data_IF_551367808569
#
_entry.id   IF_551367808569
#
_cell.length_a   1.000
_cell.length_b   1.000
_cell.length_c   1.000
_cell.angle_alpha   90.00
_cell.angle_beta   90.00
_cell.angle_gamma   90.00
#
_symmetry.space_group_name_H-M   'P 1'
#
loop_
_entity.id
_entity.type
_entity.pdbx_description
1 polymer ?
#
# COMPACT_ATOMS: atom_id res chain seq x y z
N UNK A 1 15.86 -4.03 -15.18
CA UNK A 1 16.73 -4.83 -14.54
C UNK A 1 16.44 -5.90 -13.34
N UNK A 2 17.14 -7.38 -13.59
CA UNK A 2 17.18 -8.01 -12.16
C UNK A 2 18.74 -8.00 -11.65
N UNK A 3 18.84 -7.80 -10.26
CA UNK A 3 20.09 -8.02 -9.76
C UNK A 3 19.75 -8.43 -7.91
N UNK A 4 20.99 -8.71 -7.59
CA UNK A 4 20.89 -8.97 -6.23
C UNK A 4 22.55 -9.08 -6.34
N UNK A 5 22.69 -9.00 -4.35
CA UNK A 5 24.11 -9.26 -4.09
C UNK A 5 24.78 -10.34 -3.61
N UNK A 6 25.53 -10.96 -4.23
CA UNK A 6 25.81 -12.59 -3.97
C UNK A 6 26.31 -13.14 -2.39
N UNK A 7 26.35 -11.41 -1.56
CA UNK A 7 26.97 -11.82 -0.04
C UNK A 7 26.49 -11.42 1.25
N UNK A 8 24.44 -11.15 -0.03
CA UNK A 8 23.61 -10.59 1.26
C UNK A 8 22.30 -11.22 0.60
N UNK A 9 22.10 -12.55 0.66
CA UNK A 9 21.25 -13.55 0.30
C UNK A 9 20.49 -13.96 1.96
N UNK A 10 19.12 -14.05 1.58
CA UNK A 10 18.44 -14.12 2.86
C UNK A 10 18.37 -16.19 2.90
N UNK A 11 19.07 -16.85 3.00
CA UNK A 11 18.92 -18.40 2.66
C UNK A 11 19.31 -19.12 4.00
N UNK A 12 20.28 -18.15 5.11
CA UNK A 12 20.82 -18.87 6.45
C UNK A 12 20.26 -17.62 7.16
N UNK A 13 20.56 -16.31 7.09
CA UNK A 13 20.63 -15.03 8.08
C UNK A 13 18.93 -14.12 7.21
N UNK A 14 19.02 -13.41 7.28
CA UNK A 14 18.45 -12.02 6.88
C UNK A 14 19.20 -11.70 6.05
N UNK A 15 18.87 -11.45 4.66
CA UNK A 15 19.33 -10.31 3.98
C UNK A 15 19.57 -8.81 4.61
N UNK A 16 20.66 -8.58 4.87
CA UNK A 16 20.83 -7.06 5.12
C UNK A 16 22.05 -6.14 4.30
N UNK A 17 22.02 -6.02 3.25
CA UNK A 17 22.64 -5.64 2.09
C UNK A 17 21.61 -4.06 1.98
N UNK A 18 22.06 -3.37 0.39
CA UNK A 18 21.78 -2.64 -0.15
C UNK A 18 20.04 -2.62 -0.47
N UNK A 19 19.75 -3.68 -0.77
CA UNK A 19 18.61 -3.57 -1.11
C UNK A 19 17.18 -3.71 0.30
N UNK A 20 17.95 -4.52 1.10
CA UNK A 20 17.05 -4.56 2.53
C UNK A 20 17.00 -2.55 3.23
N UNK A 21 18.23 -2.16 2.94
CA UNK A 21 18.14 -0.71 3.30
C UNK A 21 17.24 0.15 2.46
N UNK A 22 17.72 -0.27 0.76
CA UNK A 22 16.82 0.96 0.17
C UNK A 22 15.09 0.54 0.25
N UNK A 23 14.95 -0.61 0.37
CA UNK A 23 12.99 -1.26 0.91
C UNK A 23 13.42 -0.26 2.51
N UNK A 24 14.21 -0.33 3.34
CA UNK A 24 13.37 0.55 4.68
C UNK A 24 13.54 1.79 4.18
N UNK A 25 14.39 2.35 3.89
CA UNK A 25 14.48 3.94 3.43
C UNK A 25 12.78 4.02 2.48
N UNK A 26 12.20 3.34 1.70
CA UNK A 26 11.00 3.93 0.76
C UNK A 26 9.81 3.37 2.57
N UNK A 27 10.23 2.66 2.79
CA UNK A 27 9.31 2.46 4.11
C UNK A 27 9.15 3.38 5.12
N UNK A 28 10.22 4.16 5.34
CA UNK A 28 10.28 5.14 5.97
C UNK A 28 9.54 6.78 4.82
N UNK A 29 9.87 6.73 4.19
CA UNK A 29 9.36 7.33 3.55
C UNK A 29 7.89 7.53 3.17
N UNK A 30 7.12 6.25 3.36
CA UNK A 30 5.97 6.25 3.01
C UNK A 30 5.14 6.27 4.46
N UNK A 31 5.79 5.66 5.36
CA UNK A 31 5.03 5.20 6.52
C UNK A 31 5.45 6.29 7.29
N UNK A 32 6.33 7.17 7.35
CA UNK A 32 6.41 8.68 8.40
C UNK A 32 7.34 7.66 9.63
N UNK A 33 8.10 6.50 9.65
CA UNK A 33 8.30 6.10 10.72
C UNK A 33 9.26 4.63 10.23
N UNK A 34 10.17 4.73 11.05
CA UNK A 34 10.84 3.30 11.50
C UNK A 34 10.69 2.40 12.42
N UNK A 35 10.14 1.53 12.60
CA UNK A 35 9.96 0.18 13.63
C UNK A 35 10.68 -1.20 13.35
N UNK A 36 10.72 -1.81 14.46
CA UNK A 36 11.54 -3.15 14.34
C UNK A 36 10.86 -4.38 13.51
N UNK A 37 8.84 -4.18 13.14
CA UNK A 37 8.38 -5.04 13.03
C UNK A 37 8.91 -4.84 11.67
N UNK A 38 9.41 -3.80 10.90
CA UNK A 38 9.47 -3.65 9.56
C UNK A 38 10.71 -4.40 8.96
N UNK A 39 11.48 -5.06 10.19
CA UNK A 39 13.04 -5.71 9.45
C UNK A 39 12.31 -7.14 9.22
N UNK A 40 11.53 -7.55 9.47
CA UNK A 40 10.70 -8.93 9.52
C UNK A 40 9.57 -8.57 8.91
N UNK A 41 9.57 -7.93 7.12
CA UNK A 41 8.48 -8.39 6.34
C UNK A 41 7.46 -9.26 6.09
N UNK A 42 7.72 -10.69 6.86
CA UNK A 42 7.17 -11.86 6.48
C UNK A 42 6.24 -12.18 8.26
N UNK A 43 6.60 -11.42 8.87
CA UNK A 43 5.87 -11.49 9.93
C UNK A 43 4.29 -11.13 9.87
N UNK A 44 2.96 -11.82 10.98
CA UNK A 44 2.02 -11.22 10.76
C UNK A 44 2.01 -9.81 11.60
N UNK A 45 2.79 -10.13 12.59
CA UNK A 45 3.11 -8.42 13.23
C UNK A 45 3.09 -7.09 12.13
N UNK A 46 4.04 -7.20 11.16
CA UNK A 46 4.87 -6.39 10.34
C UNK A 46 3.15 -6.31 9.61
N UNK A 47 2.82 -6.61 9.00
CA UNK A 47 1.73 -7.07 7.88
C UNK A 47 0.15 -6.29 8.56
N UNK A 48 0.37 -6.47 9.41
CA UNK A 48 -1.21 -5.89 10.73
C UNK A 48 -0.75 -4.59 10.96
N UNK A 49 0.68 -4.56 11.15
CA UNK A 49 1.14 -2.97 11.53
C UNK A 49 1.09 -2.12 10.84
N UNK A 50 1.49 -2.33 9.27
CA UNK A 50 1.37 -1.18 7.93
C UNK A 50 0.19 -1.36 7.65
N UNK A 51 -1.01 -1.93 7.90
CA UNK A 51 -2.22 -2.01 7.18
C UNK A 51 -3.20 -1.10 8.13
N UNK A 52 -2.81 -1.07 9.41
CA UNK A 52 -3.64 -0.16 10.47
C UNK A 52 -2.87 1.51 10.29
N UNK A 53 -1.38 1.02 10.13
CA UNK A 53 -0.94 2.23 9.64
C UNK A 53 -1.85 3.24 8.62
N UNK A 54 -1.74 2.41 7.27
CA UNK A 54 -2.60 2.66 5.84
C UNK A 54 -3.78 2.83 6.08
N UNK A 55 -4.70 1.99 7.13
CA UNK A 55 -6.12 2.32 7.24
C UNK A 55 -6.34 3.43 8.08
N UNK A 56 -5.47 4.49 8.96
CA UNK A 56 -5.80 5.32 9.49
C UNK A 56 -5.08 6.45 8.52
N UNK A 57 -4.24 6.14 7.57
CA UNK A 57 -3.56 7.69 6.65
C UNK A 57 -5.18 7.96 6.00
N UNK A 58 -5.64 6.54 5.32
CA UNK A 58 -6.56 6.91 4.65
C UNK A 58 -7.85 7.50 4.75
N UNK A 59 -8.23 7.43 6.52
CA UNK A 59 -9.25 8.08 7.20
C UNK A 59 -8.64 9.64 6.87
N UNK A 60 -7.39 9.97 7.14
CA UNK A 60 -6.62 11.35 7.22
C UNK A 60 -7.30 11.94 6.37
N UNK A 61 -6.79 11.24 5.04
CA UNK A 61 -6.66 11.96 3.83
C UNK A 61 -8.39 11.55 3.26
N UNK A 62 -9.17 10.96 3.55
CA UNK A 62 -10.53 11.15 3.41
C UNK A 62 -11.38 11.74 3.98
N UNK A 63 -10.66 12.54 5.03
CA UNK A 63 -11.76 13.21 5.96
C UNK A 63 -11.87 14.70 5.38
N UNK A 64 -13.45 14.87 5.54
CA UNK A 64 -13.44 16.61 4.88
C UNK A 64 -12.80 17.66 5.73
N UNK A 65 -12.31 17.16 7.04
CA UNK A 65 -11.49 18.40 8.18
C UNK A 65 -9.77 17.65 8.04
N UNK A 66 -9.13 19.19 7.69
CA UNK A 66 -7.77 18.77 7.47
C UNK A 66 -7.22 19.95 9.14
N UNK A 67 -7.25 18.70 10.38
CA UNK A 67 -6.50 19.58 11.11
C UNK A 67 -4.56 19.52 11.09
N UNK A 68 -3.76 18.62 10.52
CA UNK A 68 -2.72 19.04 10.04
C UNK A 68 -2.08 17.79 8.66
N UNK A 69 -0.81 18.35 8.18
CA UNK A 69 -0.17 17.28 6.79
C UNK A 69 -0.31 15.53 7.64
N UNK A 70 -0.96 15.10 6.59
CA UNK A 70 -0.36 13.68 6.77
C UNK A 70 0.90 13.16 7.37
N UNK A 71 1.31 12.24 8.29
CA UNK A 71 2.16 11.81 8.82
C UNK A 71 2.97 10.86 8.14
N UNK A 72 2.22 10.40 6.87
CA UNK A 72 2.63 9.41 5.87
C UNK A 72 2.01 9.52 4.77
N UNK A 73 2.52 8.57 3.77
CA UNK A 73 1.59 8.60 2.74
C UNK A 73 1.17 7.26 2.00
N UNK A 74 1.40 6.47 2.59
CA UNK A 74 0.43 5.07 2.26
C UNK A 74 -0.43 5.08 2.53
N UNK A 75 -1.31 4.78 1.33
CA UNK A 75 -2.91 4.89 1.98
C UNK A 75 -3.13 3.35 1.82
N UNK A 76 -4.04 3.06 2.29
CA UNK A 76 -4.51 1.86 2.15
C UNK A 76 -5.78 1.72 0.60
N UNK A 77 -5.49 0.87 -0.39
CA UNK A 77 -6.18 1.29 -1.40
C UNK A 77 -7.60 1.07 -1.31
N UNK A 78 -8.67 2.10 -1.65
CA UNK A 78 -10.09 1.94 -1.11
C UNK A 78 -10.95 1.11 -1.40
N UNK A 79 -11.03 -0.30 -1.29
CA UNK A 79 -11.57 -1.41 -1.24
C UNK A 79 -11.69 -2.30 -0.66
N UNK A 80 -12.81 -2.65 -0.46
CA UNK A 80 -13.07 -4.48 0.08
C UNK A 80 -13.05 -5.40 -0.75
N UNK A 81 -12.79 -6.07 0.51
CA UNK A 81 -12.52 -7.63 0.19
C UNK A 81 -13.28 -8.64 0.78
N UNK A 82 -14.48 -9.33 0.06
CA UNK A 82 -14.88 -10.27 0.56
C UNK A 82 -14.68 -11.66 1.17
N UNK A 83 -15.98 -12.27 1.86
CA UNK A 83 -15.35 -13.73 2.49
C UNK A 83 -15.04 -14.37 1.04
N UNK A 84 -15.70 -14.20 0.23
CA UNK A 84 -15.48 -14.74 -0.97
C UNK A 84 -14.39 -14.36 -2.03
N UNK A 85 -13.95 -13.58 -2.01
CA UNK A 85 -12.82 -12.97 -2.09
C UNK A 85 -12.99 -11.70 -3.63
N UNK A 86 -14.47 -11.11 -3.61
CA UNK A 86 -15.19 -10.02 -4.15
C UNK A 86 -14.52 -8.90 -3.95
N UNK A 87 -14.05 -8.28 -4.62
CA UNK A 87 -13.73 -6.68 -4.84
C UNK A 87 -14.80 -5.95 -4.71
N UNK A 88 -15.06 -5.16 -3.33
CA UNK A 88 -16.77 -4.20 -3.34
C UNK A 88 -15.72 -2.89 -2.99
N UNK A 89 -16.89 -2.28 -3.19
CA UNK A 89 -16.67 -0.61 -2.62
C UNK A 89 -16.36 -0.56 -1.21
N UNK A 90 -15.55 0.54 -0.48
CA UNK A 90 -15.89 0.72 0.83
C UNK A 90 -17.16 1.48 1.21
N UNK A 91 -17.80 1.67 2.24
CA UNK A 91 -19.00 1.87 3.14
C UNK A 91 -18.65 3.67 2.76
N UNK A 92 -19.43 4.24 1.85
CA UNK A 92 -19.61 5.48 1.29
C UNK A 92 -18.16 6.07 0.49
N UNK A 93 -17.67 5.05 -0.02
CA UNK A 93 -16.44 5.51 -1.05
C UNK A 93 -16.63 5.04 -2.24
N UNK A 94 -17.98 5.36 -3.46
CA UNK A 94 -17.81 4.80 -4.67
C UNK A 94 -16.58 5.78 -5.59
N UNK A 95 -16.49 6.84 -4.90
CA UNK A 95 -15.37 7.53 -5.86
C UNK A 95 -14.20 7.51 -5.67
N UNK A 96 -13.38 8.08 -5.93
CA UNK A 96 -12.12 9.00 -5.54
C UNK A 96 -12.22 9.88 -4.90
N UNK A 97 -12.14 10.37 -3.96
CA UNK A 97 -11.94 12.09 -3.01
C UNK A 97 -11.43 12.95 -4.02
N UNK A 98 -13.10 13.89 -3.83
CA UNK A 98 -12.59 15.06 -4.90
C UNK A 98 -13.07 15.04 -6.36
N UNK A 99 -13.39 13.36 -6.55
CA UNK A 99 -13.89 13.42 -8.16
C UNK A 99 -15.15 12.60 -8.22
N UNK A 100 -15.82 12.33 -9.79
CA UNK A 100 -16.66 11.39 -10.25
C UNK A 100 -16.43 10.01 -10.47
N UNK A 101 -14.87 9.90 -10.41
CA UNK A 101 -14.13 8.51 -10.73
C UNK A 101 -14.38 7.66 -9.93
N UNK A 102 -14.94 5.93 -10.63
CA UNK A 102 -15.51 5.00 -9.72
C UNK A 102 -14.14 4.49 -9.14
N UNK A 103 -14.01 4.36 -8.23
CA UNK A 103 -12.51 3.28 -7.62
C UNK A 103 -12.84 1.77 -8.52
N UNK A 104 -13.64 1.43 -8.77
CA UNK A 104 -13.44 -0.31 -9.51
C UNK A 104 -13.64 0.28 -10.71
N UNK A 105 -13.52 1.07 -11.24
CA UNK A 105 -13.45 1.27 -12.95
C UNK A 105 -14.76 1.16 -13.02
N UNK A 106 -14.74 1.15 -14.84
CA UNK A 106 -15.65 0.60 -15.97
C UNK A 106 -15.27 -0.11 -17.03
N UNK A 107 -15.71 -1.12 -17.04
CA UNK A 107 -15.45 -1.69 -18.58
C UNK A 107 -15.74 -0.74 -19.63
N UNK A 108 -15.28 -0.48 -20.88
CA UNK A 108 -15.06 0.18 -22.24
C UNK A 108 -15.89 -0.59 -22.91
N UNK A 109 -16.60 -0.08 -23.45
CA UNK A 109 -17.32 -1.05 -24.42
C UNK A 109 -16.72 -0.46 -25.85
N UNK A 110 -15.84 0.85 -25.87
CA UNK A 110 -15.39 1.54 -27.52
C UNK A 110 -14.13 0.70 -27.38
N UNK A 111 -13.37 1.12 -26.66
CA UNK A 111 -11.76 0.52 -26.40
C UNK A 111 -11.24 -0.89 -26.12
N UNK A 112 -10.81 -1.60 -27.34
CA UNK A 112 -10.46 -2.79 -27.35
C UNK A 112 -9.48 -3.15 -26.16
N UNK A 113 -9.28 -4.38 -25.44
CA UNK A 113 -8.23 -4.68 -24.30
C UNK A 113 -6.87 -4.14 -25.12
N UNK A 114 -6.33 -4.83 -26.08
CA UNK A 114 -5.19 -4.39 -26.82
C UNK A 114 -4.58 -2.93 -26.67
N UNK A 115 -5.55 -2.10 -26.47
CA UNK A 115 -5.18 -0.88 -25.81
C UNK A 115 -4.63 -0.99 -24.09
N UNK A 116 -5.82 -1.13 -23.37
CA UNK A 116 -5.46 -1.40 -21.73
C UNK A 116 -5.16 -2.05 -21.25
N UNK A 117 -4.51 -3.04 -21.39
CA UNK A 117 -4.12 -4.51 -20.74
C UNK A 117 -2.85 -4.29 -20.86
#
# INVERSE_FOLDING_TARGET
MGAYQPYHLSNREPARGQIHGFRLALWYEHLGMLDDAFLQPESLECVQKVNRIADKYWDLYSSDDLERDLPGHLLSYPIGVSAEGEVTELPGTEFFPDTKARILGAKSDYLPPILTT
#
